data_IF_294806132015
#
_entry.id   IF_294806132015
#
_cell.length_a   1.000
_cell.length_b   1.000
_cell.length_c   1.000
_cell.angle_alpha   90.00
_cell.angle_beta   90.00
_cell.angle_gamma   90.00
#
_symmetry.space_group_name_H-M   'P 1'
#
loop_
_entity.id
_entity.type
_entity.pdbx_description
1 polymer ?
#
# COMPACT_ATOMS: atom_id res chain seq x y z
N UNK A 1 -13.06 -10.72 -0.62
CA UNK A 1 -11.90 -10.26 0.38
C UNK A 1 -12.60 -9.68 1.67
N UNK A 2 -13.79 -9.46 2.02
CA UNK A 2 -14.57 -9.19 3.38
C UNK A 2 -13.39 -9.26 4.53
N UNK A 3 -13.70 -10.78 5.31
CA UNK A 3 -13.28 -10.88 6.65
C UNK A 3 -11.82 -11.31 6.56
N UNK A 4 -11.08 -11.39 5.58
CA UNK A 4 -9.20 -11.81 6.37
C UNK A 4 -8.63 -10.29 6.17
N UNK A 5 -8.02 -10.05 7.67
CA UNK A 5 -7.36 -8.90 7.74
C UNK A 5 -5.79 -9.31 7.48
N UNK A 6 -5.25 -10.07 7.11
CA UNK A 6 -4.01 -10.25 7.22
C UNK A 6 -3.74 -10.38 5.49
N UNK A 7 -4.48 -11.42 5.03
CA UNK A 7 -4.58 -10.83 3.42
C UNK A 7 -4.30 -9.68 3.01
N UNK A 8 -5.05 -9.09 3.48
CA UNK A 8 -5.67 -7.15 3.29
C UNK A 8 -4.30 -6.22 3.76
N UNK A 9 -3.50 -6.62 4.56
CA UNK A 9 -2.47 -5.81 5.28
C UNK A 9 -1.05 -6.43 4.67
N UNK A 10 -0.89 -7.86 4.39
CA UNK A 10 0.13 -8.30 3.32
C UNK A 10 -0.03 -7.85 1.96
N UNK A 11 -1.36 -7.35 1.44
CA UNK A 11 -1.29 -7.12 0.30
C UNK A 11 -1.07 -5.82 0.53
N UNK A 12 -1.25 -5.04 0.98
CA UNK A 12 -1.05 -3.36 0.57
C UNK A 12 0.63 -3.27 0.91
N UNK A 13 0.96 -4.06 2.12
CA UNK A 13 2.38 -4.22 2.19
C UNK A 13 3.21 -4.34 1.31
N UNK A 14 2.89 -5.31 0.21
CA UNK A 14 3.62 -5.92 -0.58
C UNK A 14 3.39 -5.12 -1.83
N UNK A 15 2.61 -4.57 -2.17
CA UNK A 15 1.99 -3.38 -2.82
C UNK A 15 2.70 -2.28 -2.95
N UNK A 16 3.11 -1.96 -1.79
CA UNK A 16 3.84 -0.71 -1.71
C UNK A 16 5.20 -0.41 -1.34
N UNK A 17 5.77 -2.14 -1.00
CA UNK A 17 7.33 -2.46 -1.83
C UNK A 17 7.12 -2.50 -3.14
N UNK A 18 6.71 -2.91 -3.91
CA UNK A 18 6.39 -2.90 -5.39
C UNK A 18 6.56 -1.61 -5.92
N UNK A 19 5.33 -0.90 -5.76
CA UNK A 19 5.68 0.79 -5.71
C UNK A 19 7.12 1.52 -5.64
N UNK A 20 8.08 1.24 -4.67
CA UNK A 20 9.15 1.77 -3.76
C UNK A 20 9.82 0.86 -4.85
N UNK A 21 9.63 -0.49 -5.25
CA UNK A 21 10.90 -1.22 -5.91
C UNK A 21 11.04 -0.34 -7.15
N UNK A 22 9.80 0.22 -8.39
CA UNK A 22 9.89 0.54 -9.56
C UNK A 22 10.49 2.10 -9.21
N UNK A 23 9.75 2.65 -7.75
CA UNK A 23 10.93 3.97 -8.09
C UNK A 23 12.60 3.96 -7.84
N UNK A 24 12.91 2.72 -7.00
CA UNK A 24 14.21 3.00 -6.52
C UNK A 24 14.91 2.29 -7.71
N UNK A 25 14.52 1.79 -8.55
CA UNK A 25 14.83 1.47 -10.20
C UNK A 25 14.92 2.32 -11.25
N UNK A 26 14.12 3.55 -10.80
CA UNK A 26 14.06 4.58 -11.67
C UNK A 26 12.96 4.07 -13.09
N UNK A 27 12.58 3.24 -12.62
CA UNK A 27 11.29 2.76 -13.47
C UNK A 27 10.36 3.47 -13.66
N UNK A 28 9.27 3.39 -14.77
CA UNK A 28 8.55 4.28 -15.05
C UNK A 28 7.08 3.52 -14.44
N UNK A 29 6.23 4.18 -13.96
CA UNK A 29 4.97 3.15 -13.17
C UNK A 29 4.06 2.39 -14.13
N UNK A 30 4.72 2.86 -15.61
CA UNK A 30 3.81 1.40 -16.43
C UNK A 30 4.02 0.40 -15.91
N UNK A 31 5.42 -0.03 -15.77
CA UNK A 31 6.07 -1.41 -15.54
C UNK A 31 5.47 -1.85 -14.77
N UNK A 32 4.97 -1.45 -13.55
CA UNK A 32 4.31 -1.47 -12.63
C UNK A 32 3.45 -2.96 -12.38
N UNK A 33 2.35 -2.53 -13.07
CA UNK A 33 1.61 -4.06 -13.61
C UNK A 33 2.46 -4.97 -14.35
N UNK A 34 3.72 -5.42 -14.94
CA UNK A 34 3.89 -5.95 -15.72
C UNK A 34 4.94 -6.77 -14.30
N UNK A 35 5.17 -5.99 -13.55
CA UNK A 35 6.17 -6.66 -12.48
C UNK A 35 5.93 -7.62 -11.53
N UNK A 36 4.27 -7.40 -11.08
CA UNK A 36 3.27 -7.87 -10.33
C UNK A 36 4.17 -9.57 -10.08
N UNK A 37 3.77 -10.23 -11.11
CA UNK A 37 4.09 -11.71 -10.96
C UNK A 37 5.37 -11.69 -10.86
N UNK A 38 6.29 -11.78 -11.18
CA UNK A 38 7.59 -12.16 -11.04
C UNK A 38 8.22 -11.30 -9.61
N UNK A 39 7.72 -10.31 -8.86
CA UNK A 39 7.60 -9.92 -7.49
C UNK A 39 7.04 -10.86 -6.82
N UNK A 40 5.94 -11.08 -6.69
CA UNK A 40 5.39 -12.18 -6.28
C UNK A 40 6.15 -13.23 -6.32
N UNK A 41 6.16 -13.76 -6.87
CA UNK A 41 7.31 -15.31 -6.86
C UNK A 41 8.44 -15.04 -6.09
N UNK A 42 9.34 -13.95 -6.88
CA UNK A 42 10.36 -13.68 -6.36
C UNK A 42 10.61 -13.10 -4.93
N UNK A 43 9.64 -13.29 -4.23
CA UNK A 43 9.72 -12.68 -2.83
C UNK A 43 8.04 -13.49 -1.62
N UNK A 44 7.93 -15.08 -2.52
CA UNK A 44 7.12 -15.63 -1.96
C UNK A 44 6.55 -16.41 -0.77
N UNK A 45 8.12 -16.69 -0.20
CA UNK A 45 8.62 -16.90 0.94
C UNK A 45 8.33 -16.16 2.35
N UNK A 46 8.67 -14.39 1.94
CA UNK A 46 8.58 -13.10 2.81
C UNK A 46 6.65 -12.96 2.73
N UNK A 47 6.33 -13.14 1.76
CA UNK A 47 4.95 -13.14 1.67
C UNK A 47 3.94 -13.75 2.47
N UNK A 48 4.47 -15.29 2.40
CA UNK A 48 3.88 -16.21 3.61
C UNK A 48 4.41 -16.01 4.54
N UNK A 49 5.95 -16.08 4.96
CA UNK A 49 6.30 -15.47 6.55
C UNK A 49 5.18 -14.08 6.92
N UNK A 50 5.20 -13.52 6.31
CA UNK A 50 4.78 -12.05 6.71
C UNK A 50 2.85 -12.19 7.04
N UNK A 51 2.45 -13.32 5.74
CA UNK A 51 1.11 -13.55 5.92
C UNK A 51 0.97 -14.02 7.29
N UNK A 52 1.59 -15.18 7.53
CA UNK A 52 1.15 -16.21 8.48
C UNK A 52 1.43 -15.70 9.95
N UNK A 53 2.58 -14.29 10.11
CA UNK A 53 2.87 -13.95 11.50
C UNK A 53 1.27 -12.65 11.56
N UNK A 54 0.96 -12.03 10.81
CA UNK A 54 -0.42 -10.93 10.64
C UNK A 54 -1.36 -12.26 11.32
N UNK A 55 -1.67 -12.71 10.36
CA UNK A 55 -2.72 -14.20 10.58
C UNK A 55 -2.79 -14.55 12.30
N UNK A 56 -1.74 -14.71 12.74
CA UNK A 56 -1.48 -15.36 14.38
C UNK A 56 -1.63 -14.20 14.95
N UNK A 57 -1.21 -12.97 14.74
CA UNK A 57 -1.70 -11.70 15.21
C UNK A 57 -2.92 -11.34 15.47
N UNK A 58 -3.30 -11.42 14.18
CA UNK A 58 -5.21 -11.06 14.05
C UNK A 58 -6.09 -12.44 14.65
N UNK A 59 -5.59 -13.53 14.34
CA UNK A 59 -6.04 -14.53 14.95
C UNK A 59 -6.42 -15.00 16.97
N UNK A 60 -7.51 -15.11 17.26
CA UNK A 60 -7.54 -15.54 18.39
C UNK A 60 -7.45 -16.77 18.52
N UNK A 61 -7.09 -17.65 17.55
CA UNK A 61 -7.21 -19.40 17.57
C UNK A 61 -5.76 -19.40 17.49
N UNK A 62 -4.92 -20.45 18.19
CA UNK A 62 -3.47 -20.59 18.22
C UNK A 62 -3.19 -22.05 17.10
N UNK A 63 -4.55 -22.55 16.67
CA UNK A 63 -4.45 -23.95 16.06
C UNK A 63 -5.03 -23.86 14.76
N UNK A 64 -4.44 -22.69 14.24
CA UNK A 64 -4.34 -22.21 12.72
C UNK A 64 -2.79 -23.74 12.34
N UNK A 65 -3.53 -24.01 11.03
CA UNK A 65 -2.66 -24.91 9.92
C UNK A 65 -2.50 -23.45 9.23
N UNK A 66 -1.45 -23.49 8.81
CA UNK A 66 -0.47 -22.48 8.40
C UNK A 66 0.42 -23.38 6.84
N UNK A 67 0.30 -24.59 6.60
CA UNK A 67 0.92 -25.50 5.50
C UNK A 67 -0.13 -25.73 4.07
N UNK A 68 1.01 -25.11 3.32
CA UNK A 68 -0.01 -24.88 2.41
C UNK A 68 -0.68 -23.90 1.77
N UNK A 69 0.11 -22.58 2.00
CA UNK A 69 -0.63 -21.34 1.48
C UNK A 69 -0.06 -21.34 0.15
N UNK A 70 -1.30 -20.90 -0.99
CA UNK A 70 -0.93 -20.51 -2.26
C UNK A 70 -0.85 -19.00 -2.78
N UNK A 71 -0.57 -17.95 -3.71
CA UNK A 71 -0.37 -16.81 -3.41
C UNK A 71 -1.73 -16.51 -3.39
N UNK A 72 -2.62 -16.76 -3.74
CA UNK A 72 -4.17 -16.32 -3.76
C UNK A 72 -4.67 -16.65 -2.26
N UNK A 73 -4.17 -17.07 -1.82
CA UNK A 73 -4.67 -17.47 -0.07
C UNK A 73 -4.15 -16.28 0.53
N UNK A 74 -2.99 -15.42 -0.16
CA UNK A 74 -2.00 -14.38 0.89
C UNK A 74 -2.16 -13.28 0.41
N UNK A 75 -2.42 -13.18 -0.68
CA UNK A 75 -2.67 -11.87 -1.67
C UNK A 75 -3.37 -11.57 -2.21
N UNK A 76 -4.00 -10.72 -2.71
CA UNK A 76 -5.37 -10.27 -3.28
C UNK A 76 -4.36 -9.04 -5.09
N UNK A 77 -4.22 -10.06 -5.64
CA UNK A 77 -3.27 -9.80 -7.09
C UNK A 77 -4.77 -8.88 -7.78
N UNK A 78 -5.98 -8.66 -7.59
CA UNK A 78 -6.57 -7.96 -8.52
C UNK A 78 -6.70 -6.53 -8.24
N UNK A 79 -6.71 -6.48 -6.41
CA UNK A 79 -6.49 -5.36 -5.86
C UNK A 79 -5.09 -4.94 -6.62
N UNK A 80 -3.89 -5.53 -6.60
CA UNK A 80 -2.51 -4.90 -6.78
C UNK A 80 -2.59 -4.55 -8.41
N UNK A 81 -3.26 -5.35 -9.46
CA UNK A 81 -3.81 -4.61 -10.71
C UNK A 81 -4.63 -3.62 -11.14
N UNK A 82 -5.53 -3.38 -9.95
CA UNK A 82 -6.20 -2.33 -10.10
C UNK A 82 -5.75 -1.12 -9.68
N UNK A 83 -4.75 -0.90 -8.60
CA UNK A 83 -3.83 -0.13 -7.96
C UNK A 83 -2.68 0.31 -9.25
N UNK A 84 -2.05 -0.51 -9.75
CA UNK A 84 -1.32 -0.70 -10.48
C UNK A 84 -1.75 0.05 -11.81
N UNK A 85 -3.01 -0.03 -12.47
CA UNK A 85 -3.22 0.46 -13.58
C UNK A 85 -3.89 1.67 -13.41
N UNK A 86 -4.32 1.97 -12.17
CA UNK A 86 -4.57 3.90 -11.71
C UNK A 86 -3.29 4.51 -11.67
N UNK A 87 -2.52 3.75 -10.74
CA UNK A 87 -1.80 4.05 -10.89
C UNK A 87 -0.93 5.13 -11.88
N UNK A 88 -0.41 3.83 -12.75
CA UNK A 88 0.27 4.54 -14.58
C UNK A 88 -0.49 5.09 -14.83
N UNK A 89 -1.98 5.38 -15.31
CA UNK A 89 -2.92 5.93 -15.72
C UNK A 89 -2.75 7.60 -15.14
N UNK A 90 -2.53 8.13 -13.63
CA UNK A 90 -3.01 8.80 -12.96
C UNK A 90 -1.82 9.50 -11.72
N UNK A 91 -0.50 9.09 -12.45
CA UNK A 91 0.45 8.89 -11.17
C UNK A 91 0.66 10.58 -11.21
N UNK A 92 0.84 11.69 -12.27
CA UNK A 92 0.39 13.33 -12.31
C UNK A 92 -0.53 13.53 -11.27
N UNK A 93 -1.64 12.96 -11.25
CA UNK A 93 -2.41 13.49 -10.27
C UNK A 93 -2.45 13.16 -8.86
N UNK A 94 -1.86 11.71 -8.96
CA UNK A 94 -1.81 11.29 -7.65
C UNK A 94 -0.38 12.12 -6.79
N UNK A 95 1.04 12.47 -7.26
CA UNK A 95 1.44 13.25 -7.02
C UNK A 95 1.49 14.59 -6.52
N UNK A 96 0.55 15.52 -7.92
CA UNK A 96 0.05 17.00 -7.49
C UNK A 96 -0.66 16.71 -6.28
N UNK A 97 -1.23 15.89 -5.91
CA UNK A 97 -2.37 15.50 -4.59
C UNK A 97 -1.54 15.95 -3.23
N UNK A 98 -0.47 14.51 -3.80
CA UNK A 98 0.52 14.93 -2.38
C UNK A 98 1.43 16.56 -2.77
N UNK A 99 1.92 16.70 -3.67
CA UNK A 99 2.53 18.11 -3.46
C UNK A 99 1.59 19.29 -3.05
N UNK A 100 0.49 19.09 -3.44
CA UNK A 100 -0.69 20.49 -2.85
C UNK A 100 -0.55 20.38 -1.46
N UNK A 101 -0.45 18.95 -0.76
CA UNK A 101 -0.55 19.56 0.82
C UNK A 101 0.65 19.14 1.67
N UNK A 102 1.68 18.67 1.00
CA UNK A 102 3.05 18.76 1.99
C UNK A 102 3.93 19.96 2.47
N UNK A 103 2.88 20.54 2.68
CA UNK A 103 3.34 22.17 2.85
C UNK A 103 4.78 22.24 3.43
N UNK A 104 5.30 23.43 2.49
CA UNK A 104 7.09 23.29 2.54
C UNK A 104 7.77 21.77 2.20
N UNK A 105 7.91 20.91 2.42
CA UNK A 105 8.34 19.75 1.87
C UNK A 105 8.02 19.38 0.42
N UNK A 106 8.90 20.05 -0.89
CA UNK A 106 8.66 19.25 -2.04
C UNK A 106 8.80 17.82 -2.43
N UNK A 107 7.94 16.90 -2.78
CA UNK A 107 8.25 15.62 -3.04
C UNK A 107 9.49 15.16 -3.48
N UNK A 108 10.40 15.70 -3.89
CA UNK A 108 11.82 15.11 -4.50
C UNK A 108 12.06 14.58 -3.30
N UNK A 109 12.29 15.64 -2.05
CA UNK A 109 13.00 15.22 -0.66
C UNK A 109 12.10 14.40 0.76
N UNK A 110 11.27 14.05 0.45
CA UNK A 110 10.42 12.69 0.59
C UNK A 110 11.11 11.97 0.95
N UNK A 111 11.03 10.86 1.85
CA UNK A 111 12.00 9.20 1.59
C UNK A 111 11.03 8.61 0.89
N UNK A 112 11.51 7.68 -0.12
CA UNK A 112 11.09 7.38 -1.28
C UNK A 112 9.45 6.02 -0.59
N UNK A 113 9.64 5.73 0.47
CA UNK A 113 8.80 4.77 1.26
C UNK A 113 7.82 5.51 1.96
N UNK A 114 8.12 6.64 2.01
CA UNK A 114 6.38 7.71 2.45
C UNK A 114 5.59 8.20 1.21
N UNK A 115 6.58 8.25 0.23
CA UNK A 115 5.80 8.53 -1.17
C UNK A 115 5.34 7.49 -1.57
N UNK A 116 5.49 6.32 -1.43
CA UNK A 116 5.22 4.55 -1.74
C UNK A 116 3.44 4.60 -0.92
N UNK A 117 3.98 4.54 0.32
CA UNK A 117 2.64 4.82 1.71
C UNK A 117 1.61 5.59 0.57
N UNK A 118 1.90 7.17 0.53
CA UNK A 118 0.91 7.91 0.01
C UNK A 118 0.31 7.70 -1.55
N UNK A 119 0.97 7.37 -2.38
CA UNK A 119 0.93 7.21 -3.52
C UNK A 119 -0.28 5.85 -3.49
N UNK A 120 -0.29 4.82 -3.05
CA UNK A 120 -1.00 3.77 -2.58
C UNK A 120 -2.25 3.82 -2.19
N UNK A 121 -2.25 4.92 -0.90
CA UNK A 121 -3.27 5.15 0.29
C UNK A 121 -4.15 5.98 -0.75
N UNK A 122 -3.50 6.94 -1.88
CA UNK A 122 -4.11 8.04 -2.40
C UNK A 122 -4.64 6.79 -3.53
N UNK A 123 -4.57 6.04 -4.38
CA UNK A 123 -4.81 5.58 -5.15
C UNK A 123 -6.34 4.31 -4.95
N UNK A 124 -5.85 3.92 -3.27
CA UNK A 124 -6.87 3.21 -2.88
C UNK A 124 -8.67 3.61 -2.58
N UNK A 125 -7.95 5.30 -2.18
CA UNK A 125 -9.06 6.30 -1.76
C UNK A 125 -9.98 6.68 -3.21
N UNK A 126 -9.09 6.53 -4.17
CA UNK A 126 -9.68 7.30 -5.56
C UNK A 126 -10.17 5.83 -6.62
N UNK A 127 -9.92 5.13 -6.39
CA UNK A 127 -10.38 4.04 -7.38
C UNK A 127 -10.74 2.74 -6.75
N UNK A 128 -10.94 2.53 -5.32
CA UNK A 128 -11.53 1.64 -4.42
C UNK A 128 -12.64 1.89 -3.67
N UNK A 129 -13.95 1.97 -4.40
CA UNK A 129 -15.15 2.85 -3.98
C UNK A 129 -15.40 1.80 -3.30
N UNK A 130 -15.33 0.47 -2.62
CA UNK A 130 -15.83 -0.25 -1.62
C UNK A 130 -14.76 -0.49 -0.15
N UNK A 131 -13.70 0.34 -0.56
CA UNK A 131 -13.37 0.97 0.75
C UNK A 131 -13.56 2.14 1.37
N UNK A 132 -13.66 2.37 2.49
CA UNK A 132 -14.28 3.46 3.17
C UNK A 132 -12.56 4.45 3.20
N UNK A 133 -12.43 5.37 2.77
CA UNK A 133 -11.40 6.16 2.76
C UNK A 133 -10.40 6.57 3.99
N UNK A 134 -11.35 6.74 5.15
CA UNK A 134 -10.32 6.40 6.17
C UNK A 134 -10.11 5.02 6.82
N UNK A 135 -10.39 3.68 6.24
CA UNK A 135 -9.49 2.77 6.48
C UNK A 135 -8.33 2.78 5.68
N UNK A 136 -8.25 3.61 4.26
CA UNK A 136 -7.08 3.61 3.61
C UNK A 136 -6.29 4.67 4.36
N UNK A 137 -5.93 5.52 4.91
CA UNK A 137 -5.42 6.91 6.01
C UNK A 137 -5.10 5.51 6.99
N UNK A 138 -5.81 4.98 7.78
CA UNK A 138 -5.67 4.12 8.77
C UNK A 138 -4.44 3.37 8.24
N UNK A 139 -4.67 2.58 7.33
CA UNK A 139 -3.77 1.09 6.67
C UNK A 139 -2.10 1.91 6.83
N UNK A 140 -2.22 3.24 5.75
CA UNK A 140 -1.34 4.18 5.10
C UNK A 140 -0.23 4.19 6.78
N UNK A 141 -1.04 4.63 8.08
CA UNK A 141 -0.49 5.46 8.63
C UNK A 141 0.11 3.94 9.83
N UNK A 142 -0.03 2.78 9.14
CA UNK A 142 0.02 1.62 9.97
C UNK A 142 1.33 1.19 9.59
N UNK A 143 1.36 1.40 7.78
CA UNK A 143 2.57 1.19 7.06
C UNK A 143 3.78 1.93 7.52
N UNK A 144 3.31 3.27 8.24
CA UNK A 144 4.43 4.15 8.08
C UNK A 144 5.03 3.63 9.79
N UNK A 145 4.40 3.48 10.34
CA UNK A 145 5.07 3.06 11.47
C UNK A 145 6.20 2.00 11.65
N UNK A 146 5.92 1.20 10.70
CA UNK A 146 6.86 0.08 10.51
C UNK A 146 7.57 0.36 9.99
N UNK A 147 7.62 0.84 8.32
CA UNK A 147 8.54 1.43 7.26
C UNK A 147 9.32 2.91 7.73
N UNK A 148 9.11 3.72 8.14
CA UNK A 148 9.55 4.83 7.84
C UNK A 148 9.69 5.92 9.55
N UNK A 149 10.56 6.62 9.97
CA UNK A 149 10.33 7.42 11.10
C UNK A 149 9.62 7.77 11.96
N UNK A 150 9.56 8.34 12.79
CA UNK A 150 8.55 8.38 14.25
C UNK A 150 7.51 9.62 13.52
N UNK A 151 8.18 10.65 12.64
CA UNK A 151 7.56 11.73 12.26
C UNK A 151 6.86 11.28 11.40
N UNK A 152 6.74 10.29 9.93
CA UNK A 152 6.12 10.42 8.96
C UNK A 152 4.89 9.77 9.55
N UNK A 153 4.26 9.15 10.42
CA UNK A 153 3.08 8.47 10.54
C UNK A 153 1.92 9.49 10.57
N UNK A 154 2.34 10.89 11.66
CA UNK A 154 1.55 12.02 11.79
C UNK A 154 1.61 12.96 10.67
N UNK A 155 2.36 12.98 10.01
CA UNK A 155 2.60 13.77 8.32
C UNK A 155 1.66 13.04 7.02
N UNK A 156 1.76 11.88 7.37
CA UNK A 156 1.12 11.04 6.32
C UNK A 156 -0.30 10.87 6.66
N UNK A 157 -0.74 11.16 7.63
CA UNK A 157 -2.24 11.10 8.60
C UNK A 157 -2.11 12.71 7.91
N UNK A 158 -1.91 13.50 8.19
CA UNK A 158 -2.46 15.25 7.52
C UNK A 158 -2.44 15.42 6.19
N UNK A 159 -1.13 14.63 5.36
CA UNK A 159 -1.58 14.90 4.20
C UNK A 159 -3.30 14.28 3.76
N UNK A 160 -2.94 13.25 3.82
CA UNK A 160 -4.50 12.14 3.37
C UNK A 160 -5.73 12.44 4.12
N UNK A 161 -5.84 13.32 5.56
CA UNK A 161 -6.96 13.69 5.95
C UNK A 161 -7.26 15.30 5.38
N UNK A 162 -6.30 16.00 4.65
CA UNK A 162 -6.59 17.45 3.78
C UNK A 162 -7.24 17.06 2.61
N UNK A 163 -6.50 15.40 1.79
CA UNK A 163 -7.39 14.71 0.68
C UNK A 163 -8.62 14.89 1.08
N UNK A 164 -8.65 14.07 2.09
CA UNK A 164 -10.35 13.44 2.21
C UNK A 164 -11.50 14.83 2.39
N UNK A 165 -10.66 15.53 3.13
CA UNK A 165 -11.08 17.19 2.90
C UNK A 165 -11.76 17.45 1.36
N UNK A 166 -10.83 17.51 0.60
CA UNK A 166 -11.19 17.99 -0.64
C UNK A 166 -12.04 17.41 -1.40
N UNK A 167 -11.60 15.89 -1.44
CA UNK A 167 -12.69 15.08 -2.41
C UNK A 167 -13.99 14.93 -2.04
N UNK A 168 -14.04 15.80 -0.50
CA UNK A 168 -15.66 15.55 -0.09
C UNK A 168 -16.50 14.15 0.73
N UNK A 169 -15.88 13.87 2.03
CA UNK A 169 -16.62 12.82 2.57
C UNK A 169 -16.10 13.13 4.18
#
# INVERSE_FOLDING_TARGET
MKNDKAKKVTTREFMMKLIYQVDINKEGMESLEGMIESFLEDNLEYIQARYQELRLQYSNNPNIKLDSLTLEDIVDKEYMKKISSYLKDNSEEVDGLIDKYAKNWSVSRMPRVDISILRLSLCEMLCLEDIPKRVSVNEAVELAKIYCDDKAPKFINGILGSVIDEIGE
#
